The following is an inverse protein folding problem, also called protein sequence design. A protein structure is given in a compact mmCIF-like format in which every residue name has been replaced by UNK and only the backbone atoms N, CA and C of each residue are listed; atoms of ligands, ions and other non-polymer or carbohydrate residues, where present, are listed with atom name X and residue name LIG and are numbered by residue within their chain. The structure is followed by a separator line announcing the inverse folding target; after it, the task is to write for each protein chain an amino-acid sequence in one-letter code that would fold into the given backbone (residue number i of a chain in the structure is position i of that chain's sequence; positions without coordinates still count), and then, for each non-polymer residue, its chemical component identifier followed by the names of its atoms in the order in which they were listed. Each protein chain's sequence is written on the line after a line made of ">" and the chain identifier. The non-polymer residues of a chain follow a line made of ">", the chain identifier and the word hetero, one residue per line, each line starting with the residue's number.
data_IF_490656482843
#
_entry.id   IF_490656482843
#
_cell.length_a   1.000
_cell.length_b   1.000
_cell.length_c   1.000
_cell.angle_alpha   90.00
_cell.angle_beta   90.00
_cell.angle_gamma   90.00
#
_symmetry.space_group_name_H-M   'P 1'
#
loop_
_entity.id
_entity.type
_entity.pdbx_description
1 polymer ?
#
# COMPACT_ATOMS: atom_id res chain seq x y z
N UNK A 1 -30.09 6.56 -30.12
CA UNK A 1 -28.85 5.94 -30.22
C UNK A 1 -27.74 6.89 -29.57
N UNK A 2 -27.05 6.72 -28.41
CA UNK A 2 -25.60 7.95 -27.99
C UNK A 2 -25.09 7.73 -28.83
N UNK A 3 -24.08 8.76 -29.62
CA UNK A 3 -23.19 9.01 -30.29
C UNK A 3 -21.57 8.11 -30.06
N UNK A 4 -21.05 7.47 -30.86
CA UNK A 4 -19.80 6.93 -30.53
C UNK A 4 -18.69 7.75 -29.62
N UNK A 5 -18.32 7.09 -28.32
CA UNK A 5 -16.76 7.86 -28.48
C UNK A 5 -15.09 7.52 -28.86
N UNK A 6 -15.46 6.16 -29.42
CA UNK A 6 -14.28 5.56 -29.99
C UNK A 6 -13.52 6.47 -31.41
N UNK A 7 -12.24 6.74 -31.24
CA UNK A 7 -11.81 7.61 -32.57
C UNK A 7 -12.53 6.98 -33.64
N UNK A 8 -12.28 7.77 -34.55
CA UNK A 8 -12.50 7.37 -36.24
C UNK A 8 -11.74 6.57 -37.12
N UNK A 9 -12.64 5.17 -37.49
CA UNK A 9 -11.78 4.23 -37.96
C UNK A 9 -11.37 4.74 -39.29
N UNK A 10 -10.86 4.18 -40.28
CA UNK A 10 -10.15 4.11 -41.70
C UNK A 10 -11.84 4.06 -42.56
N UNK A 11 -12.85 2.94 -41.72
CA UNK A 11 -13.85 3.12 -42.58
C UNK A 11 -15.09 4.21 -42.23
N UNK A 12 -14.66 4.94 -41.22
CA UNK A 12 -15.77 6.25 -40.95
C UNK A 12 -15.19 7.04 -41.47
N UNK A 13 -13.66 7.55 -41.97
CA UNK A 13 -13.04 8.28 -42.97
C UNK A 13 -13.18 7.92 -43.73
N UNK A 14 -13.49 7.18 -45.43
CA UNK A 14 -14.11 6.60 -46.32
C UNK A 14 -15.10 7.25 -46.45
N UNK A 15 -16.02 6.72 -45.70
CA UNK A 15 -17.75 7.20 -45.62
C UNK A 15 -18.01 8.64 -45.21
N UNK A 16 -17.21 9.65 -44.77
CA UNK A 16 -16.42 11.09 -44.58
C UNK A 16 -16.27 11.19 -46.15
N UNK A 17 -15.36 10.81 -46.90
CA UNK A 17 -15.17 10.97 -48.24
C UNK A 17 -16.28 10.85 -49.07
N UNK A 18 -16.48 9.90 -48.88
CA UNK A 18 -17.33 9.26 -49.86
C UNK A 18 -19.21 10.44 -49.81
N UNK A 19 -19.50 10.70 -48.26
CA UNK A 19 -20.10 11.57 -48.36
C UNK A 19 -20.01 13.14 -48.77
N UNK A 20 -18.73 13.22 -48.48
CA UNK A 20 -17.84 14.91 -49.28
C UNK A 20 -18.47 14.63 -50.85
N UNK A 21 -18.06 13.55 -51.50
CA UNK A 21 -18.08 13.48 -52.68
C UNK A 21 -19.24 13.45 -52.89
N UNK A 22 -20.51 13.10 -52.57
CA UNK A 22 -22.08 12.89 -53.03
C UNK A 22 -22.46 14.55 -52.66
N UNK A 23 -21.46 15.75 -52.04
CA UNK A 23 -22.03 16.35 -51.67
C UNK A 23 -23.26 16.81 -50.32
N UNK A 24 -23.20 15.87 -49.16
CA UNK A 24 -24.20 15.44 -48.45
C UNK A 24 -23.31 16.69 -47.04
N UNK A 25 -24.50 17.25 -46.23
CA UNK A 25 -23.94 18.06 -45.41
C UNK A 25 -22.75 17.11 -44.23
N UNK A 26 -22.33 18.08 -43.28
CA UNK A 26 -21.48 17.29 -42.62
C UNK A 26 -22.69 16.15 -41.33
N UNK A 27 -23.96 17.15 -41.11
CA UNK A 27 -25.11 16.49 -40.29
C UNK A 27 -25.72 14.97 -41.02
N UNK A 28 -25.59 14.88 -42.32
CA UNK A 28 -25.91 13.85 -42.85
C UNK A 28 -24.58 13.26 -43.01
N UNK A 29 -23.90 13.47 -42.69
CA UNK A 29 -22.77 12.61 -43.01
C UNK A 29 -22.35 11.86 -41.16
N UNK A 30 -22.12 12.54 -40.26
CA UNK A 30 -22.00 12.61 -39.21
C UNK A 30 -23.21 10.86 -38.68
N UNK A 31 -24.45 11.09 -39.10
CA UNK A 31 -25.64 10.59 -38.70
C UNK A 31 -25.12 8.94 -39.61
N UNK A 32 -24.95 8.90 -40.86
CA UNK A 32 -24.39 7.86 -41.59
C UNK A 32 -23.29 6.88 -40.90
N UNK A 33 -22.46 7.48 -40.08
CA UNK A 33 -21.27 6.72 -39.36
C UNK A 33 -21.83 7.05 -38.03
N UNK A 34 -22.82 7.65 -37.64
CA UNK A 34 -23.34 7.24 -35.87
C UNK A 34 -22.07 8.10 -35.29
N UNK A 35 -21.69 9.02 -35.80
CA UNK A 35 -20.83 10.25 -34.95
C UNK A 35 -21.68 11.31 -34.13
N UNK A 36 -21.29 12.22 -34.07
CA UNK A 36 -21.96 14.16 -33.66
C UNK A 36 -20.77 14.50 -34.61
N UNK A 37 -21.56 15.77 -35.55
CA UNK A 37 -21.64 16.55 -36.22
C UNK A 37 -19.92 17.48 -35.99
N UNK A 38 -20.02 17.38 -34.82
CA UNK A 38 -18.91 18.22 -34.40
C UNK A 38 -16.93 17.73 -34.83
N UNK A 39 -17.45 16.15 -34.52
CA UNK A 39 -16.70 15.24 -34.83
C UNK A 39 -15.99 15.23 -36.46
N UNK A 40 -17.20 15.02 -37.13
CA UNK A 40 -17.09 15.27 -39.02
C UNK A 40 -16.33 16.74 -38.89
N UNK A 41 -17.01 17.60 -38.53
CA UNK A 41 -16.89 19.31 -38.50
C UNK A 41 -14.96 19.40 -38.64
N UNK A 42 -14.51 18.68 -37.43
CA UNK A 42 -13.52 18.96 -36.57
C UNK A 42 -12.48 18.29 -37.63
N UNK A 43 -13.24 16.80 -38.20
CA UNK A 43 -12.07 15.93 -38.94
C UNK A 43 -11.62 16.36 -40.07
N UNK A 44 -12.76 16.95 -40.86
CA UNK A 44 -12.97 17.78 -42.08
C UNK A 44 -11.93 18.78 -42.36
N UNK A 45 -12.10 19.99 -41.03
CA UNK A 45 -11.42 20.84 -41.27
C UNK A 45 -9.59 20.96 -40.86
N UNK A 46 -9.72 19.74 -40.09
CA UNK A 46 -8.19 19.19 -39.47
C UNK A 46 -7.71 18.95 -41.04
N UNK A 47 -7.88 18.26 -41.66
CA UNK A 47 -7.93 17.60 -43.08
C UNK A 47 -7.54 18.57 -44.12
N UNK A 48 -7.75 19.96 -44.28
CA UNK A 48 -7.94 20.80 -45.07
C UNK A 48 -8.99 21.45 -46.05
N UNK A 49 -10.10 20.81 -45.09
CA UNK A 49 -11.54 21.55 -45.68
C UNK A 49 -11.99 20.53 -46.64
N UNK A 50 -13.57 20.42 -47.25
CA UNK A 50 -14.39 19.29 -47.67
C UNK A 50 -13.41 19.03 -48.86
N UNK A 51 -13.27 19.93 -49.69
CA UNK A 51 -12.21 19.98 -50.78
C UNK A 51 -10.92 18.94 -50.89
N UNK A 52 -10.67 19.63 -50.11
CA UNK A 52 -8.85 18.86 -50.17
C UNK A 52 -8.63 17.48 -49.18
N UNK A 53 -10.22 16.95 -48.53
CA UNK A 53 -10.07 16.00 -47.33
C UNK A 53 -9.56 14.25 -48.50
N UNK A 54 -8.80 14.01 -47.49
CA UNK A 54 -8.64 12.50 -48.44
C UNK A 54 -8.23 11.54 -46.91
N UNK A 55 -9.43 9.89 -47.07
CA UNK A 55 -9.64 9.61 -46.06
C UNK A 55 -7.82 8.91 -45.64
N UNK A 56 -7.65 8.77 -46.27
CA UNK A 56 -6.08 7.83 -46.73
C UNK A 56 -4.84 8.57 -45.49
N UNK A 57 -5.32 9.51 -46.35
CA UNK A 57 -4.41 11.26 -45.22
C UNK A 57 -4.47 11.11 -44.21
N UNK A 58 -5.89 11.54 -44.21
CA UNK A 58 -6.14 11.29 -41.91
C UNK A 58 -6.32 10.76 -41.36
N UNK A 59 -5.94 9.16 -42.14
CA UNK A 59 -6.03 7.83 -41.45
C UNK A 59 -4.73 8.09 -41.16
N UNK A 60 -3.54 8.22 -42.00
CA UNK A 60 -2.06 8.15 -42.16
C UNK A 60 -1.81 9.04 -40.95
N UNK A 61 -2.26 10.88 -40.94
CA UNK A 61 -1.57 11.62 -40.24
C UNK A 61 -1.95 11.12 -38.64
N UNK A 62 -3.89 10.82 -38.49
CA UNK A 62 -3.98 10.25 -37.58
C UNK A 62 -2.79 8.76 -36.48
N UNK A 63 -2.71 7.78 -37.46
CA UNK A 63 -1.61 7.20 -37.17
C UNK A 63 -0.11 7.53 -36.77
N UNK A 64 0.50 8.57 -37.14
CA UNK A 64 1.54 8.87 -36.87
C UNK A 64 1.50 10.08 -35.78
N UNK A 65 0.26 10.66 -35.68
CA UNK A 65 0.08 11.34 -34.50
C UNK A 65 -0.49 10.52 -33.16
N UNK A 66 -0.45 9.30 -33.42
CA UNK A 66 -0.59 8.21 -32.46
C UNK A 66 0.33 7.55 -31.96
N UNK A 67 1.31 7.34 -33.12
CA UNK A 67 2.64 6.46 -32.79
C UNK A 67 3.63 7.64 -31.99
N UNK A 68 3.26 8.99 -32.25
CA UNK A 68 4.77 10.28 -32.01
C UNK A 68 4.80 9.88 -30.54
N UNK A 69 6.00 9.89 -29.84
CA UNK A 69 6.36 9.16 -28.45
C UNK A 69 6.27 10.86 -27.85
N UNK A 70 4.78 10.31 -27.06
CA UNK A 70 4.95 11.50 -26.02
C UNK A 70 5.78 11.50 -24.35
N UNK A 71 6.48 12.68 -24.51
CA UNK A 71 7.04 12.43 -23.53
C UNK A 71 6.58 12.34 -22.18
N UNK A 72 6.85 11.17 -21.40
CA UNK A 72 6.21 10.60 -19.68
C UNK A 72 6.29 11.95 -19.11
N UNK A 73 5.12 12.27 -18.23
CA UNK A 73 4.97 13.16 -17.03
C UNK A 73 5.73 12.79 -16.49
N UNK A 74 6.35 12.25 -15.95
CA UNK A 74 7.43 12.16 -14.79
C UNK A 74 8.71 12.91 -15.57
N UNK A 75 9.37 12.20 -16.79
CA UNK A 75 10.25 12.39 -18.02
C UNK A 75 10.10 14.98 -17.82
N UNK A 76 8.81 14.71 -18.06
CA UNK A 76 8.50 16.58 -18.48
C UNK A 76 8.71 17.24 -16.63
N UNK A 77 8.45 16.60 -15.88
CA UNK A 77 8.34 17.44 -14.62
C UNK A 77 9.54 17.04 -13.70
N UNK A 78 10.07 17.46 -13.95
CA UNK A 78 11.54 17.19 -12.72
C UNK A 78 11.42 17.09 -10.99
N UNK A 79 10.12 18.01 -10.64
CA UNK A 79 10.16 17.99 -9.26
C UNK A 79 9.30 16.88 -8.81
N UNK A 80 8.25 16.35 -9.70
CA UNK A 80 7.70 14.84 -9.74
C UNK A 80 8.64 13.50 -9.66
N UNK A 81 8.97 13.53 -10.81
CA UNK A 81 10.55 13.01 -10.83
C UNK A 81 11.49 12.97 -9.78
N UNK A 82 11.59 13.97 -8.82
CA UNK A 82 12.56 13.87 -7.44
C UNK A 82 11.58 13.47 -6.42
N UNK A 83 10.42 13.58 -6.44
CA UNK A 83 9.42 12.63 -5.70
C UNK A 83 9.12 11.57 -5.70
N UNK A 84 9.03 11.07 -7.05
CA UNK A 84 9.04 9.95 -7.10
C UNK A 84 10.18 9.05 -6.81
N UNK A 85 11.06 9.34 -7.39
CA UNK A 85 12.52 8.52 -7.20
C UNK A 85 12.50 8.42 -5.51
N UNK A 86 12.51 9.70 -4.63
CA UNK A 86 12.37 9.93 -3.17
C UNK A 86 11.70 8.55 -2.44
N UNK A 87 9.96 8.49 -2.95
CA UNK A 87 9.76 7.97 -2.13
C UNK A 87 9.45 6.25 -2.79
N UNK A 88 10.25 5.81 -4.33
CA UNK A 88 10.80 4.52 -4.10
C UNK A 88 11.94 4.16 -3.36
N UNK A 89 13.00 5.24 -2.86
CA UNK A 89 14.31 5.01 -2.72
C UNK A 89 13.39 4.52 -1.15
N UNK A 90 12.61 5.31 -0.64
CA UNK A 90 11.76 5.34 0.88
C UNK A 90 11.26 3.32 0.91
N UNK A 91 11.13 2.53 0.05
CA UNK A 91 10.28 1.71 -0.62
C UNK A 91 8.96 1.70 -0.13
N UNK A 92 8.62 2.23 -0.62
CA UNK A 92 7.52 3.02 -1.34
C UNK A 92 6.65 2.22 -2.92
N UNK A 93 5.52 1.29 -2.89
CA UNK A 93 4.90 0.87 -3.90
C UNK A 93 4.77 2.29 -4.93
N UNK A 94 4.33 1.81 -6.09
CA UNK A 94 3.75 2.92 -7.24
C UNK A 94 2.51 3.34 -6.93
N UNK A 95 1.32 2.74 -6.11
CA UNK A 95 0.11 2.39 -5.60
C UNK A 95 0.10 3.66 -4.70
N UNK A 96 0.97 3.23 -3.46
CA UNK A 96 1.51 3.81 -2.17
C UNK A 96 1.54 5.75 -2.39
N UNK A 97 2.52 5.66 -3.60
CA UNK A 97 2.90 7.17 -3.76
C UNK A 97 2.15 7.39 -4.57
N UNK A 98 1.17 6.89 -5.81
CA UNK A 98 -0.42 7.55 -6.51
C UNK A 98 -0.81 8.17 -5.90
N UNK A 99 -1.19 7.32 -4.62
CA UNK A 99 -2.08 7.78 -3.40
C UNK A 99 -2.09 8.29 -2.50
N UNK A 100 -0.17 8.73 -1.90
CA UNK A 100 -0.02 9.47 -1.29
C UNK A 100 -0.18 10.94 -2.01
N UNK A 101 -0.03 11.17 -3.15
CA UNK A 101 0.04 12.46 -3.75
C UNK A 101 -1.41 12.84 -4.28
N UNK A 102 -2.78 11.76 -4.22
CA UNK A 102 -3.66 12.12 -4.17
C UNK A 102 -4.58 12.68 -3.09
N UNK A 103 -4.04 11.88 -1.96
CA UNK A 103 -4.09 12.45 -0.55
C UNK A 103 -3.95 13.90 -0.38
N UNK A 104 -2.74 14.33 -0.44
CA UNK A 104 -1.41 15.71 -0.45
C UNK A 104 -2.45 16.53 -1.03
N UNK A 105 -2.83 16.36 -2.16
CA UNK A 105 -3.36 17.46 -3.01
C UNK A 105 -5.12 17.60 -2.68
N UNK A 106 -5.62 16.30 -2.19
CA UNK A 106 -6.97 16.84 -1.47
C UNK A 106 -7.00 17.51 -0.65
N UNK A 107 -5.64 17.68 -0.10
CA UNK A 107 -5.69 18.70 1.37
C UNK A 107 -4.75 20.52 0.78
N UNK A 108 -4.62 20.25 -0.30
CA UNK A 108 -4.04 21.41 -0.81
C UNK A 108 -2.77 21.68 -0.84
N UNK A 109 -1.68 20.69 -0.31
CA UNK A 109 -0.27 20.62 0.41
C UNK A 109 0.81 19.96 -1.24
N UNK A 110 -0.46 19.89 -2.09
CA UNK A 110 0.83 19.94 -3.37
C UNK A 110 -0.49 19.62 -4.77
N UNK A 111 0.32 20.23 -5.79
CA UNK A 111 -0.50 20.02 -7.05
C UNK A 111 0.30 18.81 -7.90
N UNK A 112 0.75 17.95 -7.62
CA UNK A 112 1.54 17.01 -8.11
C UNK A 112 0.48 16.06 -8.30
N UNK A 113 0.71 15.22 -9.38
CA UNK A 113 -0.59 13.96 -9.39
C UNK A 113 0.26 13.13 -10.10
N UNK A 114 0.02 11.82 -10.30
CA UNK A 114 0.75 10.90 -11.22
C UNK A 114 0.00 9.27 -10.95
N UNK A 115 -0.19 8.71 -11.88
CA UNK A 115 -1.49 7.51 -11.70
C UNK A 115 0.17 6.24 -11.30
N UNK A 116 -0.27 5.34 -10.72
CA UNK A 116 0.50 4.14 -10.42
C UNK A 116 1.02 3.75 -11.78
N UNK A 117 0.09 3.56 -12.56
CA UNK A 117 0.23 2.56 -14.17
C UNK A 117 1.78 3.67 -14.57
N UNK A 118 1.53 4.71 -14.54
CA UNK A 118 2.38 5.86 -15.17
C UNK A 118 4.03 5.89 -14.12
N UNK A 119 4.10 5.54 -12.86
CA UNK A 119 5.53 5.13 -12.17
C UNK A 119 5.65 3.78 -12.75
N UNK A 120 4.79 2.72 -13.06
CA UNK A 120 5.59 1.55 -13.32
C UNK A 120 5.65 1.70 -15.16
N UNK A 121 5.20 2.39 -15.31
CA UNK A 121 5.68 2.48 -17.00
C UNK A 121 7.17 3.38 -16.99
N UNK A 122 7.22 4.54 -16.51
CA UNK A 122 8.66 4.85 -16.30
C UNK A 122 9.43 3.92 -15.67
N UNK A 123 9.33 3.25 -14.34
CA UNK A 123 10.26 2.41 -13.70
C UNK A 123 10.94 1.24 -15.20
N UNK A 124 9.68 1.01 -15.88
CA UNK A 124 9.98 -0.35 -16.86
C UNK A 124 10.81 0.35 -18.11
N UNK A 125 10.73 1.76 -18.25
CA UNK A 125 11.66 2.25 -19.36
C UNK A 125 12.74 2.53 -18.99
N UNK A 126 13.35 2.46 -17.88
CA UNK A 126 14.71 2.82 -17.64
C UNK A 126 15.51 1.74 -18.34
N UNK A 127 16.80 2.11 -17.78
CA UNK A 127 18.01 1.18 -18.71
C UNK A 127 17.98 0.14 -17.83
N UNK A 128 18.01 -1.02 -17.94
CA UNK A 128 18.46 -2.25 -17.12
C UNK A 128 19.43 -1.78 -15.98
N UNK A 129 19.34 -2.00 -14.76
CA UNK A 129 20.48 -1.63 -13.53
C UNK A 129 21.08 -0.56 -13.04
N UNK A 130 19.88 0.64 -14.07
CA UNK A 130 19.95 2.22 -13.67
C UNK A 130 19.97 2.31 -12.48
N UNK A 131 18.02 1.84 -12.34
CA UNK A 131 17.37 1.92 -11.33
C UNK A 131 17.93 1.03 -9.81
N UNK A 132 18.44 -0.13 -10.01
CA UNK A 132 19.66 -0.95 -9.19
C UNK A 132 20.77 0.14 -8.16
N UNK A 133 21.51 0.49 -9.27
CA UNK A 133 22.11 1.52 -9.22
C UNK A 133 21.96 2.62 -8.05
N UNK A 134 20.64 3.33 -8.68
CA UNK A 134 20.11 4.16 -7.77
C UNK A 134 19.39 3.99 -6.75
N UNK A 135 19.57 2.97 -5.67
CA UNK A 135 18.78 1.92 -5.15
C UNK A 135 17.29 2.36 -5.37
N UNK A 136 17.03 1.67 -6.60
CA UNK A 136 15.15 1.59 -6.35
C UNK A 136 14.96 0.23 -6.94
N UNK A 137 14.77 -0.59 -5.87
CA UNK A 137 13.59 -1.46 -5.60
C UNK A 137 12.39 -1.76 -6.49
N UNK A 138 11.43 -2.39 -7.03
CA UNK A 138 10.41 -3.28 -6.76
C UNK A 138 10.06 -3.95 -6.06
N UNK A 139 9.54 -4.09 -4.86
CA UNK A 139 9.01 -4.97 -3.36
C UNK A 139 9.38 -6.12 -4.22
N UNK A 140 8.82 -6.70 -5.36
CA UNK A 140 8.93 -8.13 -5.47
C UNK A 140 9.38 -8.22 -6.05
N UNK A 141 11.05 -8.96 -5.94
CA UNK A 141 12.08 -9.88 -6.68
C UNK A 141 11.28 -11.43 -6.75
N UNK A 142 10.13 -11.55 -6.91
CA UNK A 142 10.02 -12.99 -6.72
C UNK A 142 9.68 -13.27 -8.18
N UNK A 143 10.08 -14.27 -8.54
CA UNK A 143 10.29 -15.01 -10.20
C UNK A 143 9.29 -16.11 -9.78
N UNK A 144 8.53 -16.83 -8.82
CA UNK A 144 7.77 -17.91 -8.88
C UNK A 144 7.53 -18.15 -7.42
N UNK A 145 5.76 -18.64 -7.24
CA UNK A 145 5.33 -19.14 -6.25
C UNK A 145 5.48 -20.45 -5.04
N UNK A 146 5.96 -20.21 -4.27
CA UNK A 146 6.31 -21.13 -3.55
C UNK A 146 4.92 -22.22 -2.91
N UNK A 147 5.04 -23.45 -2.70
CA UNK A 147 4.29 -24.49 -2.04
C UNK A 147 3.80 -24.67 -0.57
N UNK A 148 3.11 -24.29 0.23
CA UNK A 148 2.62 -24.33 1.70
C UNK A 148 3.43 -25.25 2.21
N UNK A 149 4.13 -24.98 3.37
CA UNK A 149 5.30 -25.93 4.08
C UNK A 149 3.76 -26.99 5.40
N UNK A 150 4.39 -27.79 6.02
CA UNK A 150 3.83 -28.70 6.96
C UNK A 150 3.48 -27.79 7.91
N UNK A 151 1.93 -28.08 9.08
CA UNK A 151 1.86 -27.66 9.68
C UNK A 151 2.71 -28.20 11.05
N UNK A 152 2.84 -27.28 11.93
CA UNK A 152 3.63 -27.56 13.06
C UNK A 152 2.56 -28.41 14.36
N UNK A 153 3.94 -29.04 15.26
CA UNK A 153 3.10 -30.23 16.25
C UNK A 153 2.64 -28.66 17.20
N UNK A 154 1.01 -28.97 17.57
CA UNK A 154 0.84 -28.00 19.40
C UNK A 154 1.31 -28.02 20.33
N UNK A 155 2.00 -27.09 20.19
CA UNK A 155 3.15 -26.39 21.91
C UNK A 155 2.08 -26.90 22.96
N UNK A 156 2.62 -26.64 24.37
CA UNK A 156 2.43 -26.95 25.40
C UNK A 156 0.81 -26.29 25.61
N UNK A 157 0.01 -26.55 26.66
CA UNK A 157 -1.00 -25.81 26.84
C UNK A 157 -1.02 -24.35 28.08
N UNK A 158 -0.96 -23.29 27.81
CA UNK A 158 -1.12 -22.15 28.40
C UNK A 158 -2.05 -22.13 29.40
N UNK A 159 -1.44 -21.68 31.37
CA UNK A 159 -2.50 -21.47 31.76
C UNK A 159 -3.09 -20.93 32.01
N UNK A 160 -4.77 -20.54 31.96
CA UNK A 160 -5.33 -18.74 32.46
C UNK A 160 -5.37 -18.64 30.84
N UNK A 161 -5.48 -18.79 30.16
CA UNK A 161 -6.03 -18.22 28.60
C UNK A 161 -7.08 -16.75 28.80
N UNK A 162 -7.44 -16.01 28.62
CA UNK A 162 -8.66 -15.80 27.97
C UNK A 162 -8.88 -15.72 26.49
N UNK A 163 -9.82 -16.33 25.93
CA UNK A 163 -10.19 -16.29 24.77
C UNK A 163 -10.44 -15.17 24.34
N UNK A 164 -10.14 -14.86 22.78
CA UNK A 164 -10.69 -13.81 21.96
C UNK A 164 -11.82 -13.10 22.04
N UNK A 165 -12.77 -14.38 22.25
CA UNK A 165 -14.25 -14.42 22.48
C UNK A 165 -14.61 -13.28 23.70
N UNK A 166 -13.74 -13.26 24.41
CA UNK A 166 -14.15 -12.26 26.10
C UNK A 166 -13.48 -11.26 25.64
N UNK A 167 -13.21 -11.03 24.54
CA UNK A 167 -12.89 -9.68 24.34
C UNK A 167 -13.48 -8.36 24.00
N UNK A 168 -13.17 -7.13 24.64
CA UNK A 168 -13.82 -5.77 24.45
C UNK A 168 -15.17 -6.04 22.67
N UNK A 169 -15.96 -5.99 22.64
CA UNK A 169 -17.10 -5.65 21.49
C UNK A 169 -16.16 -4.61 20.43
N UNK A 170 -15.60 -3.63 21.45
CA UNK A 170 -15.27 -2.27 20.72
C UNK A 170 -13.93 -2.72 19.74
N UNK A 171 -13.67 -4.03 19.92
CA UNK A 171 -11.97 -4.15 19.19
C UNK A 171 -12.20 -4.58 18.10
N UNK A 172 -13.44 -5.16 17.29
CA UNK A 172 -13.64 -5.68 16.98
C UNK A 172 -13.78 -4.60 15.40
N UNK A 173 -14.43 -3.28 15.63
CA UNK A 173 -14.68 -2.18 15.01
C UNK A 173 -13.52 -1.87 14.49
N UNK A 174 -12.38 -1.71 15.33
CA UNK A 174 -11.08 -1.31 14.79
C UNK A 174 -11.04 0.83 14.82
N UNK A 175 -11.63 1.03 16.00
CA UNK A 175 -12.51 2.56 15.64
C UNK A 175 -11.82 2.88 17.45
N UNK A 176 -11.83 2.36 18.00
CA UNK A 176 -11.11 2.67 19.73
C UNK A 176 -9.77 1.98 19.22
N UNK A 177 -8.74 3.44 19.99
CA UNK A 177 -7.06 3.24 20.01
C UNK A 177 -6.42 2.13 20.86
N UNK A 178 -5.39 2.09 21.04
CA UNK A 178 -4.93 1.00 22.10
C UNK A 178 -5.04 -0.40 22.23
N UNK A 179 -5.69 -1.01 20.97
CA UNK A 179 -5.98 -2.48 21.06
C UNK A 179 -4.78 -2.89 19.98
N UNK A 180 -4.19 -3.61 20.31
CA UNK A 180 -2.99 -4.22 20.00
C UNK A 180 -2.62 -5.85 19.27
N UNK A 181 -2.73 -6.04 18.33
CA UNK A 181 -1.71 -7.12 17.76
C UNK A 181 -0.44 -7.43 18.21
N UNK A 182 -0.30 -8.72 18.20
CA UNK A 182 1.18 -9.18 18.51
C UNK A 182 1.39 -10.78 18.06
N UNK A 183 3.21 -10.85 17.71
CA UNK A 183 3.30 -12.19 17.64
C UNK A 183 4.98 -12.02 17.54
N UNK A 184 5.33 -13.42 17.24
CA UNK A 184 6.80 -13.46 16.90
C UNK A 184 7.31 -13.84 15.47
N UNK A 185 8.19 -13.08 14.96
CA UNK A 185 9.26 -12.98 14.05
C UNK A 185 10.46 -14.23 14.17
N UNK A 186 10.20 -15.47 14.40
CA UNK A 186 11.42 -16.58 14.33
C UNK A 186 12.49 -16.13 13.52
N UNK A 187 13.86 -16.30 13.57
CA UNK A 187 14.79 -16.04 12.49
C UNK A 187 15.43 -17.61 12.39
N UNK A 188 16.30 -17.83 11.81
CA UNK A 188 17.12 -19.11 11.29
C UNK A 188 16.72 -20.35 12.57
N UNK A 189 16.70 -21.34 12.32
CA UNK A 189 16.45 -22.09 13.32
C UNK A 189 15.48 -22.13 14.82
N UNK A 190 15.08 -21.09 14.48
CA UNK A 190 14.77 -20.69 15.68
C UNK A 190 15.57 -19.91 17.18
N UNK A 191 16.74 -19.85 16.77
CA UNK A 191 17.71 -19.19 17.54
C UNK A 191 17.68 -17.42 18.04
N UNK A 192 17.15 -16.93 17.00
CA UNK A 192 16.67 -15.79 17.19
C UNK A 192 15.13 -15.07 16.86
N UNK A 193 14.86 -14.25 17.70
CA UNK A 193 13.35 -13.75 17.36
C UNK A 193 12.41 -12.19 17.27
N UNK A 194 12.07 -11.83 17.46
CA UNK A 194 11.70 -9.96 17.34
C UNK A 194 10.16 -10.16 17.56
N UNK A 195 9.61 -9.38 18.49
CA UNK A 195 8.67 -9.22 18.70
C UNK A 195 7.48 -8.04 18.09
N UNK A 196 6.78 -8.77 17.39
CA UNK A 196 5.99 -7.34 16.97
C UNK A 196 4.49 -6.60 17.45
N UNK A 197 4.64 -5.51 17.86
CA UNK A 197 3.27 -5.36 17.79
C UNK A 197 2.57 -4.10 16.67
N UNK A 198 1.48 -4.42 16.38
CA UNK A 198 0.55 -3.14 15.49
C UNK A 198 -0.77 -2.75 16.02
N UNK A 199 -0.65 -1.83 16.50
CA UNK A 199 -2.01 -1.13 16.71
C UNK A 199 -2.95 -1.03 15.91
N UNK A 200 -4.26 -1.19 16.08
CA UNK A 200 -5.02 -1.97 14.76
C UNK A 200 -5.71 -0.98 14.06
N UNK A 201 -6.40 0.36 15.07
CA UNK A 201 -6.57 1.35 14.03
C UNK A 201 -5.56 2.13 13.28
N UNK A 202 -4.41 2.72 13.78
CA UNK A 202 -3.24 3.44 13.29
C UNK A 202 -2.31 2.62 12.08
N UNK A 203 -2.75 1.22 12.31
CA UNK A 203 -1.17 0.43 12.04
C UNK A 203 -0.30 0.52 12.51
N UNK A 204 0.23 1.31 13.61
CA UNK A 204 1.00 1.30 13.86
C UNK A 204 2.21 0.32 14.64
N UNK A 205 3.69 0.07 13.91
CA UNK A 205 3.98 -0.35 14.79
C UNK A 205 5.54 -0.84 15.35
N UNK A 206 5.63 -1.19 16.85
CA UNK A 206 6.56 -1.53 17.38
C UNK A 206 7.33 -2.75 17.06
N UNK A 207 8.72 -2.98 17.14
CA UNK A 207 9.75 -4.11 16.68
C UNK A 207 10.39 -4.29 18.45
N UNK A 208 9.74 -5.29 19.16
CA UNK A 208 10.04 -5.90 20.46
C UNK A 208 11.22 -6.32 20.37
N UNK A 209 12.41 -6.07 20.40
CA UNK A 209 14.03 -6.80 20.46
C UNK A 209 14.45 -7.60 21.71
N UNK A 210 14.45 -9.04 21.08
CA UNK A 210 14.40 -9.66 21.83
C UNK A 210 15.94 -10.65 22.40
N UNK A 211 16.96 -10.45 23.86
CA UNK A 211 17.72 -11.06 23.84
C UNK A 211 18.50 -11.75 24.32
N UNK A 212 18.78 -12.40 22.82
CA UNK A 212 19.23 -14.60 23.53
C UNK A 212 18.10 -15.35 23.03
N UNK A 213 16.98 -15.40 24.16
CA UNK A 213 16.13 -16.13 23.76
C UNK A 213 14.47 -15.65 23.65
N UNK A 214 13.71 -16.31 23.28
CA UNK A 214 12.50 -16.18 22.90
C UNK A 214 11.64 -16.78 24.13
N UNK A 215 11.94 -17.06 25.13
CA UNK A 215 11.32 -17.79 26.48
C UNK A 215 9.96 -16.85 26.76
N UNK A 216 9.42 -17.43 27.45
CA UNK A 216 7.94 -16.18 28.08
C UNK A 216 8.09 -15.36 28.83
N UNK A 217 9.75 -15.38 29.63
CA UNK A 217 9.78 -13.98 30.40
C UNK A 217 10.77 -13.05 29.64
N UNK A 218 11.77 -13.67 28.31
CA UNK A 218 11.90 -12.83 27.46
C UNK A 218 11.35 -11.83 26.53
N UNK A 219 9.94 -12.49 26.22
CA UNK A 219 9.05 -11.83 25.54
C UNK A 219 8.18 -11.44 26.29
N UNK A 220 8.58 -11.58 27.70
CA UNK A 220 7.01 -10.46 28.69
C UNK A 220 7.91 -9.00 29.13
N UNK A 221 9.28 -9.27 29.55
CA UNK A 221 10.14 -8.15 29.16
C UNK A 221 10.30 -6.85 27.66
N UNK A 222 10.20 -7.69 26.98
CA UNK A 222 10.33 -7.18 25.47
C UNK A 222 8.77 -6.17 25.25
N UNK A 223 8.00 -7.12 25.67
CA UNK A 223 6.39 -6.28 25.07
C UNK A 223 6.31 -5.32 26.24
N UNK A 224 6.84 -5.78 27.28
CA UNK A 224 6.50 -4.69 28.36
C UNK A 224 7.19 -3.77 28.26
N UNK A 225 8.98 -3.21 27.89
CA UNK A 225 9.20 -2.21 27.21
C UNK A 225 9.28 -1.77 26.62
N UNK A 226 8.07 -2.28 25.60
CA UNK A 226 7.65 -1.35 24.23
C UNK A 226 6.77 -0.73 24.39
N UNK A 227 5.70 -1.18 25.85
CA UNK A 227 4.32 -0.45 25.67
C UNK A 227 4.59 0.50 27.00
N UNK A 228 5.13 0.53 28.04
CA UNK A 228 5.34 0.88 29.31
C UNK A 228 5.00 2.29 29.33
N UNK A 229 5.78 3.22 28.34
CA UNK A 229 5.64 4.36 28.40
C UNK A 229 4.41 4.89 27.37
N UNK A 230 3.59 4.22 26.94
CA UNK A 230 2.40 4.78 26.04
C UNK A 230 1.70 5.21 27.21
N UNK A 231 0.79 6.04 27.03
CA UNK A 231 -0.58 6.49 27.95
C UNK A 231 -2.06 5.20 27.70
N UNK A 232 -2.11 4.80 29.08
CA UNK A 232 -2.99 4.14 29.47
C UNK A 232 -3.85 3.87 28.23
N UNK A 233 -4.66 4.79 27.85
CA UNK A 233 -5.70 4.68 26.83
C UNK A 233 -5.18 4.24 25.83
N UNK A 234 -3.96 3.88 25.64
CA UNK A 234 -2.96 3.13 24.54
C UNK A 234 -2.89 1.97 24.71
N UNK A 235 -3.09 1.42 26.02
CA UNK A 235 -2.88 0.34 26.43
C UNK A 235 -4.12 -0.98 26.77
N UNK A 236 -4.94 -0.85 25.85
CA UNK A 236 -6.34 -1.35 26.28
C UNK A 236 -6.30 -2.82 26.13
N UNK A 237 -5.60 -3.83 25.24
CA UNK A 237 -5.41 -4.59 25.29
C UNK A 237 -4.62 -5.30 23.97
N UNK A 238 -3.99 -6.65 24.08
CA UNK A 238 -3.28 -7.37 23.33
C UNK A 238 -4.02 -8.53 22.99
N UNK A 239 -4.00 -8.94 21.28
CA UNK A 239 -4.36 -10.00 20.85
C UNK A 239 -3.32 -11.22 20.75
N UNK A 240 -2.78 -11.99 21.00
CA UNK A 240 -1.58 -13.11 20.49
C UNK A 240 -1.79 -14.52 20.05
N UNK A 241 -1.40 -15.14 19.68
CA UNK A 241 -1.75 -16.65 19.55
C UNK A 241 -1.55 -17.20 20.73
N UNK A 242 -1.84 -18.81 20.70
CA UNK A 242 -1.60 -19.96 21.67
C UNK A 242 0.00 -20.05 21.55
N UNK A 243 0.97 -19.20 21.15
CA UNK A 243 2.23 -19.81 21.53
C UNK A 243 2.54 -19.90 23.31
N UNK A 244 3.83 -20.55 23.30
CA UNK A 244 3.92 -20.69 24.52
C UNK A 244 5.10 -19.77 25.08
N UNK A 245 5.60 -19.11 24.16
CA UNK A 245 5.83 -17.88 24.39
C UNK A 245 5.74 -16.73 25.16
N UNK A 246 3.99 -16.67 25.34
CA UNK A 246 3.46 -15.90 25.98
C UNK A 246 2.80 -16.16 27.03
N UNK A 247 3.24 -17.81 27.98
CA UNK A 247 2.82 -18.10 29.33
C UNK A 247 2.86 -16.96 30.45
N UNK A 248 3.42 -15.95 30.18
CA UNK A 248 3.43 -15.40 31.44
C UNK A 248 2.85 -14.04 31.22
N UNK A 249 1.84 -13.78 30.24
CA UNK A 249 0.55 -13.41 29.78
C UNK A 249 -0.07 -12.53 31.09
N UNK A 250 -0.44 -13.65 32.57
CA UNK A 250 -0.85 -12.38 33.28
C UNK A 250 -0.22 -11.78 33.94
N UNK A 251 1.67 -12.04 33.98
CA UNK A 251 2.28 -11.06 35.08
C UNK A 251 2.76 -9.58 33.64
N UNK A 252 2.33 -9.78 32.69
CA UNK A 252 2.44 -8.48 31.66
C UNK A 252 1.13 -8.01 31.38
N UNK A 253 0.01 -8.61 32.42
CA UNK A 253 -1.26 -8.06 32.39
C UNK A 253 -0.87 -6.76 33.55
N UNK A 254 -0.65 -7.85 34.66
CA UNK A 254 -0.35 -6.54 36.03
C UNK A 254 0.61 -5.72 35.92
N UNK A 255 1.77 -6.23 34.95
CA UNK A 255 2.91 -5.38 35.02
C UNK A 255 2.56 -3.81 33.97
N UNK A 256 2.33 -4.43 32.92
CA UNK A 256 2.19 -3.20 31.81
C UNK A 256 0.21 -2.35 32.03
N UNK A 257 -0.97 -3.09 33.07
CA UNK A 257 -1.91 -2.65 32.89
C UNK A 257 -2.67 -3.16 31.32
N UNK A 258 -1.82 -3.95 30.36
CA UNK A 258 -2.62 -4.93 29.21
C UNK A 258 -3.11 -6.29 28.90
N UNK A 259 -4.31 -5.78 29.35
CA UNK A 259 -5.21 -7.48 29.24
C UNK A 259 -4.47 -8.06 27.72
N UNK A 260 -4.10 -9.65 27.95
CA UNK A 260 -4.13 -10.34 26.83
C UNK A 260 -4.94 -11.30 26.87
N UNK A 261 -5.45 -11.22 25.19
CA UNK A 261 -6.51 -12.39 24.93
C UNK A 261 -5.95 -13.20 23.42
N UNK A 262 -6.29 -14.35 23.63
CA UNK A 262 -5.61 -15.19 22.65
C UNK A 262 -6.53 -15.41 21.67
N UNK A 263 -6.23 -15.51 20.12
CA UNK A 263 -6.53 -16.32 19.71
C UNK A 263 -6.78 -17.07 18.89
N UNK A 264 -7.79 -18.14 18.23
CA UNK A 264 -8.26 -19.56 18.03
C UNK A 264 -6.69 -20.37 17.36
N UNK A 265 -6.90 -21.49 17.90
CA UNK A 265 -5.60 -22.03 17.09
C UNK A 265 -6.34 -22.42 15.61
N UNK A 266 -4.82 -22.35 14.91
CA UNK A 266 -5.23 -21.87 13.12
C UNK A 266 -6.51 -20.56 12.53
N UNK A 267 -6.55 -19.66 13.13
CA UNK A 267 -7.22 -18.72 12.89
C UNK A 267 -6.32 -17.44 12.64
N UNK A 268 -5.89 -17.50 11.54
CA UNK A 268 -4.81 -16.33 10.52
C UNK A 268 -5.52 -14.87 11.32
N UNK A 269 -7.07 -15.05 10.10
CA UNK A 269 -8.00 -13.61 10.26
C UNK A 269 -7.82 -13.40 11.05
N UNK A 270 -8.24 -13.72 12.67
CA UNK A 270 -8.50 -12.88 13.55
C UNK A 270 -7.25 -11.80 14.28
N UNK A 271 -5.88 -11.92 12.98
CA UNK A 271 -5.20 -11.65 13.56
C UNK A 271 -4.44 -10.50 12.55
N UNK A 272 -5.45 -10.09 11.64
CA UNK A 272 -5.03 -10.28 9.88
C UNK A 272 -4.03 -8.83 10.25
N UNK A 273 -4.13 -8.17 10.73
CA UNK A 273 -2.97 -6.90 10.83
C UNK A 273 -1.97 -6.91 11.06
N UNK A 274 -1.83 -8.02 12.29
CA UNK A 274 -0.18 -8.27 11.91
C UNK A 274 0.51 -9.19 11.30
N UNK A 275 -0.94 -10.46 10.90
CA UNK A 275 0.40 -10.68 9.56
C UNK A 275 0.71 -9.96 8.55
N UNK A 276 -0.55 -9.12 7.59
CA UNK A 276 0.00 -8.33 6.81
C UNK A 276 1.20 -7.25 7.12
N UNK A 277 1.16 -6.94 8.46
CA UNK A 277 2.47 -5.90 8.34
C UNK A 277 3.80 -6.94 8.76
N UNK A 278 3.78 -8.13 8.93
CA UNK A 278 4.70 -9.52 9.29
C UNK A 278 5.41 -9.59 7.46
N UNK A 279 4.21 -9.93 6.95
CA UNK A 279 5.04 -9.58 5.19
C UNK A 279 5.92 -8.66 5.28
N UNK A 280 5.32 -7.20 5.52
CA UNK A 280 6.33 -5.98 5.16
C UNK A 280 7.79 -6.03 5.84
N UNK A 281 7.61 -6.89 7.32
CA UNK A 281 8.78 -6.76 8.08
C UNK A 281 9.71 -7.74 7.50
N UNK A 282 9.28 -8.85 6.75
CA UNK A 282 10.63 -9.78 6.01
C UNK A 282 11.27 -9.30 4.98
N UNK A 283 10.69 -8.25 4.32
CA UNK A 283 11.38 -7.80 3.43
C UNK A 283 13.21 -6.99 3.96
N UNK A 284 12.74 -6.59 5.60
CA UNK A 284 13.91 -6.06 6.24
C UNK A 284 14.64 -7.29 7.05
N UNK A 285 13.68 -7.96 7.45
CA UNK A 285 14.32 -9.63 8.38
C UNK A 285 13.77 -10.73 7.47
N UNK A 286 14.59 -11.20 6.33
CA UNK A 286 14.14 -12.47 5.78
C UNK A 286 14.11 -13.71 6.08
N UNK A 287 13.02 -14.38 5.11
CA UNK A 287 12.97 -15.90 6.22
C UNK A 287 14.35 -16.80 6.15
N UNK A 288 14.58 -17.19 7.04
CA UNK A 288 16.10 -17.89 7.39
C UNK A 288 17.59 -17.34 7.79
N UNK A 289 17.36 -16.24 7.69
CA UNK A 289 18.30 -15.46 8.51
C UNK A 289 18.17 -15.49 9.97
N UNK A 290 19.40 -15.00 10.25
CA UNK A 290 19.12 -14.39 11.97
C UNK A 290 18.84 -12.98 12.35
N UNK A 291 17.94 -13.40 13.10
CA UNK A 291 17.14 -11.74 13.34
C UNK A 291 18.03 -11.10 14.55
N UNK A 292 18.53 -9.98 14.32
CA UNK A 292 19.32 -9.15 14.91
C UNK A 292 18.79 -8.54 16.38
N UNK A 293 18.96 -7.84 17.31
CA UNK A 293 18.33 -7.71 18.58
C UNK A 293 18.61 -6.42 18.86
N UNK A 294 19.91 -6.11 17.88
CA UNK A 294 20.15 -3.89 17.82
C UNK A 294 19.02 -3.26 17.95
N UNK A 295 18.86 -2.69 18.78
CA UNK A 295 17.90 -1.57 18.69
C UNK A 295 17.39 -0.12 17.59
N UNK A 296 18.43 0.18 17.30
CA UNK A 296 18.39 1.19 16.53
C UNK A 296 18.20 0.97 15.23
N UNK A 297 18.87 -0.66 14.45
CA UNK A 297 17.95 -0.89 13.38
C UNK A 297 17.22 -1.29 13.56
N UNK A 298 15.88 -1.94 14.27
CA UNK A 298 14.71 -2.72 14.53
C UNK A 298 13.91 -1.51 14.45
N UNK A 299 14.45 -0.19 14.93
CA UNK A 299 13.76 0.91 14.99
C UNK A 299 13.46 1.76 13.77
N UNK A 300 14.71 1.39 13.35
CA UNK A 300 14.62 2.06 11.76
C UNK A 300 13.99 1.27 10.72
N UNK A 301 13.86 0.12 10.75
CA UNK A 301 12.78 -0.44 10.18
C UNK A 301 11.49 -0.40 10.66
N UNK A 302 11.15 -0.22 12.27
CA UNK A 302 9.49 -0.11 12.11
C UNK A 302 9.30 1.31 11.68
N UNK A 303 10.29 2.57 12.07
CA UNK A 303 9.84 4.02 11.66
C UNK A 303 9.62 3.98 9.97
N UNK A 304 10.91 2.91 9.22
CA UNK A 304 10.62 3.12 7.71
C UNK A 304 9.00 2.41 7.56
N UNK A 305 8.79 1.75 8.36
CA UNK A 305 7.14 1.06 7.73
C UNK A 305 6.06 1.83 8.26
N UNK A 306 6.13 2.65 9.29
CA UNK A 306 5.88 3.64 9.99
C UNK A 306 5.22 4.94 9.01
N UNK A 307 6.35 4.89 8.32
CA UNK A 307 6.08 5.92 7.23
C UNK A 307 5.64 5.86 5.94
N UNK A 308 5.38 4.71 6.24
CA UNK A 308 5.19 3.87 4.76
C UNK A 308 3.24 4.43 4.35
N UNK A 309 2.75 5.00 3.85
CA UNK A 309 1.38 5.83 3.36
C UNK A 309 0.46 3.74 3.14
N UNK A 310 -0.79 3.62 4.09
CA UNK A 310 -1.62 2.52 3.93
C UNK A 310 -2.85 2.69 2.97
N UNK A 311 -2.80 2.29 2.05
CA UNK A 311 -4.20 2.79 1.44
C UNK A 311 -5.71 2.08 2.24
N UNK A 312 -5.32 1.26 3.22
CA UNK A 312 -6.79 1.27 4.90
C UNK A 312 -6.88 1.99 5.04
N UNK A 313 -5.71 3.22 5.26
CA UNK A 313 -6.03 4.84 6.27
C UNK A 313 -5.89 5.63 5.24
N UNK A 314 -6.43 5.29 4.07
CA UNK A 314 -6.62 6.30 2.81
C UNK A 314 -5.62 7.12 2.45
N UNK A 315 -4.20 6.37 2.27
CA UNK A 315 -2.85 6.89 2.33
C UNK A 315 -2.33 7.63 3.10
N UNK A 316 -2.92 7.89 4.40
CA UNK A 316 -2.20 8.11 5.44
C UNK A 316 -1.19 7.60 6.32
N UNK A 317 -0.08 7.92 6.44
CA UNK A 317 0.95 7.02 7.24
C UNK A 317 0.79 6.68 8.65
N UNK A 318 1.03 5.40 9.41
CA UNK A 318 0.81 4.91 10.66
C UNK A 318 1.30 5.61 11.50
N UNK A 319 2.47 6.52 11.43
CA UNK A 319 2.69 7.74 12.55
C UNK A 319 1.81 9.00 12.50
N UNK A 320 1.43 9.69 11.48
CA UNK A 320 0.48 10.27 11.58
C UNK A 320 -0.74 10.09 11.55
N UNK A 321 -1.46 8.96 12.15
CA UNK A 321 -2.31 8.65 12.81
C UNK A 321 -2.40 8.27 14.19
N UNK A 322 -1.17 7.19 14.37
CA UNK A 322 -1.00 7.67 15.68
C UNK A 322 -0.83 8.59 16.31
N UNK A 323 0.24 9.52 16.17
CA UNK A 323 0.59 10.99 16.77
C UNK A 323 -0.81 11.75 16.80
N UNK A 324 -2.19 11.55 16.08
CA UNK A 324 -3.20 12.56 15.94
C UNK A 324 -4.17 12.11 17.53
N UNK A 325 -4.10 9.92 17.28
CA UNK A 325 -4.72 9.51 18.78
C UNK A 325 -3.71 9.77 20.07
N UNK A 326 -2.39 9.56 20.08
CA UNK A 326 -2.03 10.48 21.27
C UNK A 326 -2.67 11.75 21.75
N UNK A 327 -2.82 12.68 20.42
CA UNK A 327 -3.06 13.87 21.06
C UNK A 327 -4.72 14.07 21.87
N UNK A 328 -4.96 13.12 20.95
CA UNK A 328 -6.85 13.07 21.20
C UNK A 328 -7.22 12.87 22.73
N UNK A 329 -6.11 11.93 23.18
CA UNK A 329 -6.20 11.08 24.11
C UNK A 329 -5.48 11.83 25.39
N UNK A 330 -4.89 12.68 24.89
CA UNK A 330 -3.94 13.82 26.25
C UNK A 330 -5.15 14.53 26.72
N UNK A 331 -5.98 15.22 24.84
CA UNK A 331 -6.97 16.01 25.47
C UNK A 331 -8.42 15.72 26.39
N UNK A 332 -8.95 14.10 26.00
CA UNK A 332 -9.81 13.80 26.96
C UNK A 332 -9.52 13.67 28.25
N UNK A 333 -8.14 13.55 28.52
CA UNK A 333 -7.53 13.31 29.82
C UNK A 333 -7.17 14.41 30.53
N UNK A 334 -6.96 15.48 30.03
CA UNK A 334 -7.18 17.18 30.51
C UNK A 334 -8.39 17.79 30.79
N UNK A 335 -9.72 16.63 30.24
CA UNK A 335 -10.62 17.74 30.70
C UNK A 335 -11.46 17.13 31.94
#
# INVERSE_FOLDING_TARGET
>A
MAPRREPLTLEDREDISRGLAKGLDNKEIAASIRRDESVVSREISRHGGREAYRAWKADTAARESRSRPKERKIDADPQLRHRVAADLTRGWSPEEISGRLAYERSRGETDMSVSHEAICTWIYAQPKGELARAGLYLRTGREQRKPRGRAKKPGAKIVGMTSIEDRPAEVAGRQVPGHWEGDLIIGKQGRSAVGTLVERVSRYLILAPLDGSHDAGTVKDAVFGAVKDLPGAMRRSLTWDQGSEMAQHAALTLAAGLPVYFAHAHSPWERGTNENTNGLIREYLPKGTEITSDREYLRAVADSLNDRPRAILGFRKPNEVFAELLLQESEISSA
#
